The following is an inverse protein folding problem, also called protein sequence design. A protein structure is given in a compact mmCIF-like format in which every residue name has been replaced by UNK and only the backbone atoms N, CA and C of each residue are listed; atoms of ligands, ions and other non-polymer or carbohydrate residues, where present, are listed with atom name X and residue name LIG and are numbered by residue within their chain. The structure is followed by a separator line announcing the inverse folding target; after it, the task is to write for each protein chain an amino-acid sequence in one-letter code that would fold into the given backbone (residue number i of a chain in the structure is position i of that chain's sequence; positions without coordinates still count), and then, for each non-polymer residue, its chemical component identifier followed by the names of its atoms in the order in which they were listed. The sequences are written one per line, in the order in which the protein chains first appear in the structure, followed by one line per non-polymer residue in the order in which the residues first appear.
data_IF_126402376911
#
_entry.id   IF_126402376911
#
_cell.length_a   1.000
_cell.length_b   1.000
_cell.length_c   1.000
_cell.angle_alpha   90.00
_cell.angle_beta   90.00
_cell.angle_gamma   90.00
#
_symmetry.space_group_name_H-M   'P 1'
#
loop_
_entity.id
_entity.type
_entity.pdbx_description
1 polymer ?
#
# COMPACT_ATOMS: atom_id res chain seq x y z
N UNK A 1 36.33 -12.08 11.84
CA UNK A 1 34.64 -12.64 11.90
C UNK A 1 33.92 -12.12 12.55
N UNK A 2 34.28 -12.08 14.14
CA UNK A 2 33.91 -11.38 15.69
C UNK A 2 34.17 -9.56 15.41
N UNK A 3 35.29 -9.00 14.85
CA UNK A 3 35.52 -7.46 14.53
C UNK A 3 34.20 -7.00 13.56
N UNK A 4 33.91 -7.55 12.28
CA UNK A 4 33.14 -7.17 11.56
C UNK A 4 31.55 -7.16 11.97
N UNK A 5 31.72 -8.02 13.07
CA UNK A 5 30.02 -8.27 13.26
C UNK A 5 29.95 -7.15 14.79
N UNK A 6 31.00 -6.80 15.58
CA UNK A 6 30.85 -5.67 16.32
C UNK A 6 30.69 -4.69 15.79
N UNK A 7 31.96 -4.09 14.83
CA UNK A 7 31.34 -2.77 13.93
C UNK A 7 30.12 -2.81 13.49
N UNK A 8 29.48 -3.65 12.89
CA UNK A 8 27.90 -3.88 12.19
C UNK A 8 27.13 -3.22 13.61
N UNK A 9 27.41 -4.01 14.54
CA UNK A 9 26.27 -3.71 15.76
C UNK A 9 26.35 -2.19 16.24
N UNK A 10 27.88 -1.50 16.59
CA UNK A 10 27.65 -0.15 16.75
C UNK A 10 27.84 0.72 15.73
N UNK A 11 27.65 0.52 14.47
CA UNK A 11 27.22 0.98 12.83
C UNK A 11 25.70 1.32 13.83
N UNK A 12 24.89 0.09 13.77
CA UNK A 12 23.17 0.00 13.92
C UNK A 12 22.77 0.86 15.33
N UNK A 13 23.55 0.41 15.96
CA UNK A 13 23.26 1.15 17.51
C UNK A 13 23.02 2.57 17.00
N UNK A 14 24.55 3.38 16.59
CA UNK A 14 24.68 4.71 16.33
C UNK A 14 23.68 5.09 15.31
N UNK A 15 23.31 4.47 14.31
CA UNK A 15 22.00 4.94 13.48
C UNK A 15 20.87 4.81 14.54
N UNK A 16 20.43 4.16 15.19
CA UNK A 16 19.40 4.22 15.93
C UNK A 16 19.38 5.20 16.64
N UNK A 17 20.51 5.95 17.47
CA UNK A 17 20.35 6.83 18.67
C UNK A 17 20.25 8.13 17.78
N UNK A 18 21.15 8.24 16.54
CA UNK A 18 20.58 9.31 15.58
C UNK A 18 19.23 9.68 14.97
N UNK A 19 18.70 8.76 15.01
CA UNK A 19 17.14 8.59 14.39
C UNK A 19 16.10 9.25 15.95
N UNK A 20 16.63 8.50 17.03
CA UNK A 20 15.80 9.12 18.08
C UNK A 20 16.39 10.75 18.43
N UNK A 21 17.33 10.99 18.20
CA UNK A 21 17.95 12.47 18.31
C UNK A 21 16.86 13.39 17.40
N UNK A 22 16.73 12.69 16.31
CA UNK A 22 15.35 13.29 14.90
C UNK A 22 13.80 12.97 15.43
N UNK A 23 14.01 12.34 16.63
CA UNK A 23 12.34 12.56 16.61
C UNK A 23 11.45 11.06 15.88
N UNK A 24 12.50 10.06 15.22
CA UNK A 24 12.39 9.32 14.50
C UNK A 24 11.22 7.98 15.32
N UNK A 25 10.67 7.15 15.32
CA UNK A 25 9.51 6.30 15.84
C UNK A 25 9.79 5.34 15.22
N UNK A 26 9.76 5.19 13.90
CA UNK A 26 9.72 3.97 12.99
C UNK A 26 10.33 4.05 11.47
N UNK A 27 10.44 3.26 10.82
CA UNK A 27 10.78 3.06 9.76
C UNK A 27 10.48 2.23 9.33
N UNK A 28 9.12 2.20 8.17
CA UNK A 28 8.85 1.10 7.17
C UNK A 28 9.44 0.83 6.11
N UNK A 29 10.49 1.54 5.64
CA UNK A 29 11.48 0.79 4.74
C UNK A 29 11.37 0.79 3.25
N UNK A 30 11.10 -0.37 2.81
CA UNK A 30 10.87 -0.33 1.41
C UNK A 30 9.58 -0.30 0.82
N UNK A 31 8.31 -0.31 1.91
CA UNK A 31 7.05 -0.24 1.83
C UNK A 31 6.83 1.25 1.57
N UNK A 32 7.67 2.09 2.13
CA UNK A 32 7.62 3.58 1.91
C UNK A 32 8.00 3.82 0.39
N UNK A 33 9.12 3.39 0.49
CA UNK A 33 9.79 3.65 -0.65
C UNK A 33 8.56 3.06 -1.95
N UNK A 34 8.38 1.99 -2.02
CA UNK A 34 7.32 1.90 -3.01
C UNK A 34 6.02 2.78 -2.89
N UNK A 35 5.38 3.26 -1.82
CA UNK A 35 4.16 3.93 -1.30
C UNK A 35 4.17 5.34 -2.34
N UNK A 36 5.81 6.20 -2.25
CA UNK A 36 6.20 6.98 -3.08
C UNK A 36 5.99 6.98 -4.48
N UNK A 37 6.42 6.32 -5.05
CA UNK A 37 6.56 5.45 -6.11
C UNK A 37 4.90 5.43 -7.00
N UNK A 38 4.12 4.77 -6.00
CA UNK A 38 2.69 4.74 -6.33
C UNK A 38 2.13 5.96 -6.71
N UNK A 39 2.02 6.66 -5.00
CA UNK A 39 1.65 8.24 -5.36
C UNK A 39 2.21 9.12 -6.51
N UNK A 40 2.87 8.82 -6.84
CA UNK A 40 4.13 9.85 -8.12
C UNK A 40 3.03 9.37 -9.50
N UNK A 41 2.52 7.83 -9.78
CA UNK A 41 2.22 7.16 -10.70
C UNK A 41 0.38 7.13 -10.17
N UNK A 42 0.23 8.35 -9.96
CA UNK A 42 -1.46 8.69 -9.31
C UNK A 42 -2.21 7.29 -8.71
N UNK A 43 -1.81 6.86 -7.82
CA UNK A 43 -2.36 5.57 -6.74
C UNK A 43 -2.39 6.39 -5.36
N UNK A 44 -2.99 7.14 -4.85
CA UNK A 44 -2.90 7.41 -3.34
C UNK A 44 -2.57 6.18 -2.52
N UNK A 45 -1.06 6.24 -2.07
CA UNK A 45 -0.49 5.17 -1.19
C UNK A 45 -0.58 5.61 0.06
N UNK A 46 -1.13 5.01 1.18
CA UNK A 46 -1.28 5.58 2.34
C UNK A 46 -0.34 4.84 3.93
N UNK A 47 0.71 4.66 3.99
CA UNK A 47 1.14 4.44 5.34
C UNK A 47 0.65 4.33 6.73
N UNK A 48 0.15 3.28 7.14
CA UNK A 48 -0.83 2.99 8.92
C UNK A 48 -1.83 4.05 9.24
N UNK A 49 -2.76 4.08 7.96
CA UNK A 49 -3.84 5.10 7.45
C UNK A 49 -5.21 4.40 8.08
N UNK A 50 -5.56 5.38 9.00
CA UNK A 50 -6.55 5.52 9.88
C UNK A 50 -6.48 4.53 11.14
N UNK A 51 -7.07 4.45 12.30
CA UNK A 51 -7.34 3.45 13.23
C UNK A 51 -7.30 1.61 12.60
N UNK A 52 -8.19 1.47 11.86
CA UNK A 52 -8.41 0.20 10.87
C UNK A 52 -9.28 0.18 9.42
N UNK A 53 -9.24 -0.91 9.12
CA UNK A 53 -9.59 -0.81 7.72
C UNK A 53 -10.82 -0.43 7.13
N UNK A 54 -11.74 -0.33 7.95
CA UNK A 54 -13.20 0.29 7.71
C UNK A 54 -13.17 1.92 8.02
N UNK A 55 -12.48 2.30 8.97
CA UNK A 55 -12.23 3.76 8.94
C UNK A 55 -11.59 4.18 7.76
N UNK A 56 -10.67 3.52 7.52
CA UNK A 56 -9.84 3.79 6.25
C UNK A 56 -10.28 4.21 5.02
N UNK A 57 -11.33 2.71 4.85
CA UNK A 57 -12.05 2.53 3.54
C UNK A 57 -12.89 4.32 3.29
N UNK A 58 -13.22 4.71 4.55
CA UNK A 58 -14.17 5.80 4.33
C UNK A 58 -13.97 7.05 4.10
N UNK A 59 -12.22 7.39 4.15
CA UNK A 59 -11.54 8.25 4.53
C UNK A 59 -10.30 8.49 3.72
N UNK A 60 -10.09 7.30 3.07
CA UNK A 60 -9.36 7.49 2.07
C UNK A 60 -9.24 8.06 0.53
N UNK A 61 -11.11 8.35 0.31
CA UNK A 61 -11.62 9.10 -0.81
C UNK A 61 -11.35 10.63 -0.89
N UNK A 62 -11.11 11.58 0.59
CA UNK A 62 -11.18 12.85 0.45
C UNK A 62 -9.18 13.11 0.50
N UNK A 63 -8.58 11.58 0.48
CA UNK A 63 -7.01 11.72 0.06
C UNK A 63 -6.51 12.00 -1.53
N UNK A 64 -7.71 11.88 -2.32
CA UNK A 64 -7.70 12.25 -3.69
C UNK A 64 -8.09 13.59 -4.05
N UNK A 65 -7.37 14.16 -4.46
CA UNK A 65 -7.06 16.02 -5.29
C UNK A 65 -7.77 16.15 -6.23
N UNK A 66 -8.36 16.81 -6.81
CA UNK A 66 -8.78 17.42 -8.30
C UNK A 66 -6.98 18.22 -9.03
N UNK A 67 -5.61 17.04 -8.43
CA UNK A 67 -4.46 17.88 -9.28
C UNK A 67 -4.26 16.85 -10.65
N UNK A 68 -5.31 15.81 -10.68
CA UNK A 68 -5.18 14.93 -11.85
C UNK A 68 -6.27 13.78 -11.14
N UNK A 69 -6.12 12.73 -12.35
CA UNK A 69 -7.31 11.74 -12.26
C UNK A 69 -6.25 10.44 -11.62
N UNK A 70 -7.08 10.08 -10.29
CA UNK A 70 -6.33 9.12 -9.83
C UNK A 70 -6.99 7.73 -9.79
N UNK A 71 -5.83 6.83 -10.25
CA UNK A 71 -6.95 5.38 -10.75
C UNK A 71 -7.26 4.66 -9.39
N UNK A 72 -6.66 4.56 -8.30
CA UNK A 72 -7.09 3.90 -7.11
C UNK A 72 -6.43 4.13 -6.09
N UNK A 73 -6.37 3.64 -4.77
CA UNK A 73 -5.98 3.74 -3.69
C UNK A 73 -5.20 2.36 -2.97
N UNK A 74 -4.27 2.35 -2.16
CA UNK A 74 -4.02 1.43 -1.65
C UNK A 74 -3.54 1.67 0.47
N UNK A 75 -3.76 0.96 0.84
CA UNK A 75 -3.38 1.81 2.15
C UNK A 75 -3.44 0.44 3.13
N UNK A 76 -2.64 0.39 4.37
CA UNK A 76 -2.77 -0.70 5.39
C UNK A 76 -2.77 0.31 6.61
N UNK A 77 -4.22 0.02 7.41
CA UNK A 77 -4.53 0.47 8.89
C UNK A 77 -3.46 0.40 9.68
N UNK A 78 -3.37 0.79 10.97
CA UNK A 78 -2.26 0.61 12.49
C UNK A 78 -2.61 -0.20 13.11
N UNK A 79 -3.99 -0.92 12.95
CA UNK A 79 -4.44 -2.21 13.33
C UNK A 79 -3.67 -2.77 12.42
N UNK A 80 -4.05 -3.29 11.04
CA UNK A 80 -2.95 -3.98 10.14
C UNK A 80 -1.68 -4.35 10.58
N UNK A 81 -0.78 -2.77 10.61
CA UNK A 81 0.71 -2.55 11.20
C UNK A 81 1.07 -2.92 12.78
N UNK A 82 0.56 -3.45 13.83
CA UNK A 82 0.23 -3.97 15.06
C UNK A 82 1.47 -4.63 14.77
N UNK A 83 1.58 -5.50 14.36
CA UNK A 83 2.71 -6.84 14.40
C UNK A 83 3.67 -6.87 13.10
N UNK A 84 3.65 -5.34 12.85
CA UNK A 84 4.75 -5.85 11.25
C UNK A 84 5.89 -5.98 11.92
N UNK A 85 6.45 -5.58 13.05
CA UNK A 85 7.86 -6.21 13.66
C UNK A 85 8.26 -7.54 13.91
N UNK A 86 7.00 -8.13 14.14
CA UNK A 86 7.21 -9.88 14.08
C UNK A 86 6.91 -10.38 12.76
N UNK A 87 6.04 -10.01 11.49
CA UNK A 87 5.49 -10.59 10.87
C UNK A 87 6.29 -9.93 9.52
N UNK A 88 6.42 -9.02 9.37
CA UNK A 88 7.16 -8.29 8.45
C UNK A 88 5.96 -8.10 7.22
N UNK A 89 5.09 -8.17 7.53
CA UNK A 89 3.83 -8.54 6.40
C UNK A 89 2.65 -7.51 6.59
N UNK A 90 1.81 -7.25 6.02
CA UNK A 90 0.93 -6.19 6.40
C UNK A 90 -0.49 -6.45 5.00
N UNK A 91 -1.75 -6.57 5.27
CA UNK A 91 -2.84 -6.44 4.22
C UNK A 91 -3.11 -5.18 3.45
N UNK A 92 -2.91 -5.17 2.12
CA UNK A 92 -3.10 -3.84 1.90
C UNK A 92 -4.59 -4.04 1.44
N UNK A 93 -5.23 -3.12 1.45
CA UNK A 93 -6.47 -2.09 1.55
C UNK A 93 -6.66 -1.49 -0.06
N UNK A 94 -7.59 -1.89 -0.73
CA UNK A 94 -7.40 -1.19 -1.82
C UNK A 94 -8.76 -1.35 -2.59
N UNK A 95 -8.97 -0.30 -3.41
CA UNK A 95 -9.88 -0.15 -4.44
C UNK A 95 -9.71 1.17 -5.36
N UNK A 96 -10.35 1.12 -6.59
CA UNK A 96 -10.45 1.50 -7.71
C UNK A 96 -10.87 3.19 -7.25
N UNK A 97 -10.75 4.32 -8.24
CA UNK A 97 -11.51 5.63 -8.36
C UNK A 97 -12.57 5.56 -9.47
N UNK A 98 -13.51 6.53 -9.35
CA UNK A 98 -14.67 6.72 -10.84
C UNK A 98 -13.75 6.80 -11.88
N UNK A 99 -12.60 7.99 -11.78
CA UNK A 99 -11.85 7.59 -13.29
C UNK A 99 -11.38 6.44 -13.92
N UNK A 100 -10.66 5.42 -13.08
CA UNK A 100 -10.63 4.48 -13.43
C UNK A 100 -11.50 3.45 -14.45
N UNK A 101 -12.77 3.61 -13.87
CA UNK A 101 -14.03 2.83 -14.56
C UNK A 101 -14.21 3.62 -16.13
N UNK A 102 -13.64 4.99 -15.82
CA UNK A 102 -14.97 6.08 -17.15
C UNK A 102 -13.89 5.85 -18.42
N UNK A 103 -12.56 5.09 -17.66
CA UNK A 103 -11.52 4.97 -19.27
C UNK A 103 -11.62 3.87 -19.86
N UNK A 104 -12.52 2.83 -19.16
CA UNK A 104 -13.11 1.37 -19.78
C UNK A 104 -14.70 1.41 -20.40
N UNK A 105 -15.39 1.95 -19.18
CA UNK A 105 -16.90 2.25 -19.87
C UNK A 105 -17.52 3.85 -19.71
N UNK A 106 -17.89 3.95 -20.96
CA UNK A 106 -19.12 5.03 -21.07
C UNK A 106 -19.78 5.68 -20.42
N UNK A 107 -20.63 6.10 -20.30
CA UNK A 107 -21.32 7.12 -18.57
C UNK A 107 -22.90 5.63 -19.04
N UNK A 108 -23.22 6.13 -21.07
CA UNK A 108 -24.03 5.07 -21.96
C UNK A 108 -23.88 3.48 -21.55
N UNK A 109 -23.05 2.95 -21.60
CA UNK A 109 -22.48 1.50 -21.22
C UNK A 109 -22.56 0.86 -19.63
N UNK A 110 -21.97 2.29 -18.89
CA UNK A 110 -22.20 2.13 -17.64
C UNK A 110 -23.85 1.75 -17.31
N UNK A 111 -24.61 3.03 -17.68
CA UNK A 111 -25.99 3.25 -17.01
C UNK A 111 -26.56 2.08 -17.66
N UNK A 112 -26.59 1.64 -18.86
CA UNK A 112 -27.31 0.16 -19.36
C UNK A 112 -26.80 -1.41 -18.70
N UNK A 113 -26.16 -1.25 -17.74
CA UNK A 113 -25.35 -2.69 -17.11
C UNK A 113 -26.55 -2.90 -16.17
N UNK A 114 -26.74 -3.96 -15.67
CA UNK A 114 -27.47 -4.42 -14.78
C UNK A 114 -26.14 -4.51 -13.15
N UNK A 115 -26.72 -4.53 -12.04
CA UNK A 115 -25.74 -4.07 -10.78
C UNK A 115 -25.13 -5.67 -10.71
N UNK A 116 -24.92 -6.84 -11.36
CA UNK A 116 -24.61 -7.70 -11.48
C UNK A 116 -23.14 -7.25 -12.46
N UNK A 117 -23.21 -6.76 -13.65
CA UNK A 117 -22.64 -6.24 -14.32
C UNK A 117 -21.77 -5.42 -14.38
N UNK A 118 -21.96 -4.49 -13.45
CA UNK A 118 -21.26 -3.42 -12.91
C UNK A 118 -20.20 -4.01 -11.50
N UNK A 119 -21.32 -4.66 -10.76
CA UNK A 119 -19.96 -5.46 -9.93
C UNK A 119 -18.94 -5.96 -10.50
N UNK A 120 -19.25 -6.94 -11.32
CA UNK A 120 -18.24 -8.19 -12.21
C UNK A 120 -16.97 -6.54 -12.68
N UNK A 121 -17.78 -5.73 -13.14
CA UNK A 121 -16.64 -4.38 -14.38
C UNK A 121 -16.07 -4.12 -12.75
N UNK A 122 -16.36 -4.03 -11.91
CA UNK A 122 -15.34 -3.38 -10.78
C UNK A 122 -14.63 -4.00 -10.06
N UNK A 123 -14.70 -5.37 -10.14
CA UNK A 123 -13.60 -6.25 -9.50
C UNK A 123 -12.49 -6.30 -10.84
N UNK A 124 -13.35 -6.59 -12.49
CA UNK A 124 -12.10 -7.04 -12.84
C UNK A 124 -11.21 -5.64 -13.34
N UNK A 125 -11.68 -4.09 -13.55
CA UNK A 125 -11.01 -3.04 -13.11
C UNK A 125 -10.11 -3.28 -11.60
N UNK A 126 -10.35 -3.51 -11.19
CA UNK A 126 -9.64 -3.51 -9.51
C UNK A 126 -8.65 -4.71 -9.20
N UNK A 127 -9.09 -5.93 -10.16
CA UNK A 127 -7.96 -6.92 -10.59
C UNK A 127 -6.59 -6.42 -10.91
N UNK A 128 -6.79 -5.59 -12.65
CA UNK A 128 -5.84 -5.08 -13.59
C UNK A 128 -5.36 -4.03 -13.11
N UNK A 129 -5.78 -2.98 -11.91
CA UNK A 129 -5.15 -2.21 -11.40
C UNK A 129 -4.31 -3.12 -10.81
N UNK A 130 -4.22 -3.72 -9.32
CA UNK A 130 -3.38 -4.17 -8.56
C UNK A 130 -2.31 -4.94 -9.54
N UNK A 131 -2.88 -5.93 -10.50
CA UNK A 131 -2.07 -6.99 -11.40
C UNK A 131 -0.89 -5.88 -12.27
N UNK A 132 -1.53 -4.96 -12.54
CA UNK A 132 -0.63 -3.83 -13.84
C UNK A 132 -0.09 -2.91 -13.09
N UNK A 133 -0.68 -2.25 -11.94
CA UNK A 133 0.16 -0.88 -11.22
C UNK A 133 0.59 -0.86 -10.41
N UNK A 134 0.02 -1.92 -9.39
CA UNK A 134 0.52 -1.99 -7.91
C UNK A 134 1.64 -2.83 -7.38
N UNK A 135 1.38 -4.31 -7.84
CA UNK A 135 2.09 -5.44 -7.27
C UNK A 135 3.49 -4.92 -8.29
N UNK A 136 3.51 -4.81 -9.25
CA UNK A 136 5.10 -4.75 -9.87
C UNK A 136 5.75 -3.22 -9.47
N UNK A 137 5.06 -2.81 -8.50
CA UNK A 137 5.93 -1.57 -7.96
C UNK A 137 6.43 -2.00 -6.81
N UNK A 138 5.82 -2.48 -5.83
CA UNK A 138 5.80 -3.69 -4.69
C UNK A 138 6.49 -4.10 -4.90
N UNK A 139 6.87 -5.18 -5.71
CA UNK A 139 8.38 -6.02 -6.15
C UNK A 139 9.19 -5.61 -6.79
N UNK A 140 9.22 -4.41 -7.51
CA UNK A 140 10.63 -3.53 -7.54
C UNK A 140 11.34 -3.36 -6.87
N UNK A 141 10.75 -3.10 -5.36
CA UNK A 141 10.93 -2.32 -3.69
C UNK A 141 11.56 -3.44 -2.77
N UNK A 142 11.49 -5.02 -4.08
CA UNK A 142 11.77 -5.79 -3.04
C UNK A 142 11.03 -6.40 -2.02
N UNK A 143 9.39 -6.00 -2.21
CA UNK A 143 8.26 -6.84 -1.20
C UNK A 143 7.91 -7.74 -2.03
N UNK A 144 7.57 -8.84 -1.39
CA UNK A 144 6.59 -10.06 -1.89
C UNK A 144 5.25 -10.13 -1.69
N UNK A 145 3.93 -10.10 -2.43
CA UNK A 145 3.01 -9.93 -2.98
C UNK A 145 2.14 -11.43 -3.13
N UNK A 146 1.76 -12.09 -2.08
CA UNK A 146 0.60 -13.17 -1.97
C UNK A 146 -0.91 -12.60 -2.16
N UNK A 147 -1.11 -12.96 -3.61
CA UNK A 147 -3.01 -13.20 -3.44
C UNK A 147 -3.15 -13.65 -4.56
N UNK A 148 -4.39 -14.07 -4.74
CA UNK A 148 -5.04 -14.93 -5.61
C UNK A 148 -5.75 -14.28 -6.67
N UNK A 149 -5.91 -13.28 -6.91
CA UNK A 149 -6.63 -12.55 -7.92
C UNK A 149 -8.19 -11.76 -7.50
N UNK A 150 -8.62 -12.50 -6.23
CA UNK A 150 -10.22 -12.51 -5.60
C UNK A 150 -9.87 -10.96 -5.05
N UNK A 151 -10.58 -9.62 -5.68
CA UNK A 151 -10.30 -8.60 -4.91
C UNK A 151 -11.52 -8.30 -3.67
N UNK A 152 -12.30 -9.12 -3.66
CA UNK A 152 -12.99 -9.45 -2.14
C UNK A 152 -11.57 -9.98 -0.71
N UNK A 153 -11.01 -10.76 -1.00
CA UNK A 153 -9.82 -10.50 -0.43
C UNK A 153 -8.58 -9.11 -0.36
N UNK A 154 -7.76 -9.00 0.42
CA UNK A 154 -6.53 -8.30 0.29
C UNK A 154 -5.11 -8.75 0.32
N UNK A 155 -4.51 -8.04 -0.46
CA UNK A 155 -3.08 -8.90 -0.97
C UNK A 155 -2.49 -8.72 0.04
N UNK A 156 -1.81 -9.56 0.80
CA UNK A 156 -0.59 -10.03 1.93
C UNK A 156 0.59 -9.77 0.72
N UNK A 157 1.13 -8.29 2.00
CA UNK A 157 2.64 -8.21 1.30
C UNK A 157 3.69 -7.84 2.09
N UNK A 158 4.58 -8.74 1.70
CA UNK A 158 5.48 -9.58 2.79
C UNK A 158 6.59 -8.58 2.77
N UNK A 159 8.10 -9.42 3.32
CA UNK A 159 9.36 -8.81 3.24
C UNK A 159 9.64 -7.30 3.48
N UNK A 160 8.85 -6.70 4.59
CA UNK A 160 8.55 -5.55 4.89
C UNK A 160 10.06 -5.70 5.70
N UNK A 161 10.80 -4.56 5.36
CA UNK A 161 12.04 -3.99 6.41
C UNK A 161 12.03 -2.90 7.20
N UNK A 162 10.62 -3.09 8.16
CA UNK A 162 10.52 -2.68 9.31
C UNK A 162 11.55 -2.48 10.04
N UNK A 163 11.68 -1.11 10.62
CA UNK A 163 12.87 -1.15 11.65
C UNK A 163 11.82 0.09 12.89
N UNK A 164 11.83 -0.78 14.02
CA UNK A 164 11.18 0.30 15.24
C UNK A 164 12.71 1.00 15.89
N UNK A 165 12.52 1.82 16.07
CA UNK A 165 13.47 2.86 16.58
C UNK A 165 13.11 3.16 17.95
N UNK A 166 13.63 2.40 19.26
CA UNK A 166 12.97 2.56 20.54
C UNK A 166 13.59 4.14 21.16
#
# INVERSE_FOLDING_TARGET
MEEFDDYARALIASRRAYAQELGIEKCWGNISLAFKELNRQGVVAREAFSCCSRCGSWSIYDEADDSRDWYGYVFFSEQCAADISETASVYLQHGIFPPALRQQYSEQQWESMSQEERSAAHHRVTEQFLQERVIPVLERHGLQVRWGGDTTYCPNVMNIKYIAIP
#
